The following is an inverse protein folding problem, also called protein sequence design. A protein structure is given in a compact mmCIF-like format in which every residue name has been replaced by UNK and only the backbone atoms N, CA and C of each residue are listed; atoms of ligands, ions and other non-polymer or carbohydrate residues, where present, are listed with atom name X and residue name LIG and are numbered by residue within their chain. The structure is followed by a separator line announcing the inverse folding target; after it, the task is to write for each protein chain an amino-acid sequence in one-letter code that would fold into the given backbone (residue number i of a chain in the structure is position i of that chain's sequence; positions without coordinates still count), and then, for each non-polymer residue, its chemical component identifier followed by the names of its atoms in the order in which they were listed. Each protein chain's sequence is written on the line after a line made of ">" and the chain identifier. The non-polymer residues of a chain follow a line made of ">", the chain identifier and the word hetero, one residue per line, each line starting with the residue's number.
data_IF_410202436322
#
_entry.id   IF_410202436322
#
_cell.length_a   1.000
_cell.length_b   1.000
_cell.length_c   1.000
_cell.angle_alpha   90.00
_cell.angle_beta   90.00
_cell.angle_gamma   90.00
#
_symmetry.space_group_name_H-M   'P 1'
#
loop_
_entity.id
_entity.type
_entity.pdbx_description
1 polymer ?
#
# COMPACT_ATOMS: atom_id res chain seq x y z
N UNK A 1 -22.13 8.82 7.98
CA UNK A 1 -23.35 7.86 8.05
C UNK A 1 -22.41 6.68 7.39
N UNK A 2 -22.77 5.55 8.91
CA UNK A 2 -21.62 3.69 8.40
C UNK A 2 -22.50 3.58 7.56
N UNK A 3 -22.15 2.74 6.89
CA UNK A 3 -22.59 1.86 5.58
C UNK A 3 -23.62 1.16 5.93
N UNK A 4 -23.51 0.23 6.95
CA UNK A 4 -24.01 -0.75 7.88
C UNK A 4 -25.61 -0.04 7.99
N UNK A 5 -25.64 0.94 8.19
CA UNK A 5 -26.57 1.56 8.96
C UNK A 5 -27.17 2.27 7.29
N UNK A 6 -26.60 2.82 6.40
CA UNK A 6 -27.24 2.63 4.56
C UNK A 6 -27.84 1.35 4.31
N UNK A 7 -27.29 0.66 4.71
CA UNK A 7 -27.36 -0.71 3.65
C UNK A 7 -29.07 -1.60 4.15
N UNK A 8 -29.06 -1.05 5.54
CA UNK A 8 -30.16 -2.10 6.47
C UNK A 8 -31.41 -0.58 6.39
N UNK A 9 -31.26 0.52 6.00
CA UNK A 9 -32.60 1.35 5.97
C UNK A 9 -33.21 1.26 4.16
N UNK A 10 -32.14 0.70 3.31
CA UNK A 10 -32.19 0.77 2.01
C UNK A 10 -32.94 -0.41 1.86
N UNK A 11 -32.51 -1.88 2.43
CA UNK A 11 -33.18 -2.62 2.15
C UNK A 11 -34.50 -3.11 2.93
N UNK A 12 -34.60 -2.27 3.90
CA UNK A 12 -36.04 -1.83 4.51
C UNK A 12 -36.99 -1.64 3.93
N UNK A 13 -36.43 -0.12 3.12
CA UNK A 13 -37.77 0.60 2.05
C UNK A 13 -37.85 -0.38 0.56
N UNK A 14 -37.08 -1.42 0.56
CA UNK A 14 -37.30 -2.23 -0.77
C UNK A 14 -38.40 -3.29 -0.63
N UNK A 15 -38.02 -3.81 1.26
CA UNK A 15 -39.31 -4.69 1.40
C UNK A 15 -40.24 -4.38 2.44
N UNK A 16 -40.43 -3.07 2.39
CA UNK A 16 -41.70 -2.31 2.98
C UNK A 16 -43.26 -2.13 1.70
N UNK A 17 -42.37 -2.54 0.65
CA UNK A 17 -43.26 -2.64 -0.60
C UNK A 17 -43.17 -4.38 -0.97
N UNK A 18 -42.86 -5.12 0.08
CA UNK A 18 -43.25 -6.71 -0.39
C UNK A 18 -44.23 -7.65 0.76
N UNK A 19 -44.96 -6.61 1.65
CA UNK A 19 -45.98 -6.98 2.33
C UNK A 19 -45.66 -8.32 3.05
N UNK A 20 -44.66 -8.78 3.26
CA UNK A 20 -44.88 -10.40 4.09
C UNK A 20 -43.36 -10.37 4.22
N UNK A 21 -43.20 -10.98 5.74
CA UNK A 21 -42.16 -10.91 6.82
C UNK A 21 -40.26 -10.50 6.90
N UNK A 22 -40.63 -10.02 8.23
CA UNK A 22 -39.63 -9.09 8.22
C UNK A 22 -38.06 -9.60 8.49
N UNK A 23 -38.08 -10.88 8.20
CA UNK A 23 -36.53 -11.71 7.99
C UNK A 23 -35.55 -11.26 7.26
N UNK A 24 -35.99 -10.43 5.94
CA UNK A 24 -35.47 -10.06 4.95
C UNK A 24 -34.91 -8.59 4.50
N UNK A 25 -33.57 -8.07 4.55
CA UNK A 25 -32.67 -9.99 4.17
C UNK A 25 -31.97 -10.83 5.22
N UNK A 26 -31.59 -11.42 5.00
CA UNK A 26 -31.27 -12.53 6.60
C UNK A 26 -29.47 -11.58 6.82
N UNK A 27 -29.46 -11.92 8.22
CA UNK A 27 -28.19 -11.02 8.72
C UNK A 27 -27.28 -11.57 8.26
N UNK A 28 -26.59 -12.47 7.42
CA UNK A 28 -25.61 -13.08 6.58
C UNK A 28 -25.73 -12.84 5.47
N UNK A 29 -26.47 -12.52 4.30
CA UNK A 29 -26.95 -11.60 3.59
C UNK A 29 -26.15 -10.36 3.44
N UNK A 30 -26.82 -9.63 4.62
CA UNK A 30 -26.45 -8.16 4.63
C UNK A 30 -25.25 -8.26 5.03
N UNK A 31 -24.19 -8.67 5.79
CA UNK A 31 -23.10 -8.79 6.13
C UNK A 31 -22.13 -9.12 4.78
N UNK A 32 -22.52 -10.16 4.21
CA UNK A 32 -21.81 -10.09 2.60
C UNK A 32 -21.62 -8.99 2.12
N UNK A 33 -23.34 -8.35 1.99
CA UNK A 33 -22.98 -6.98 1.28
C UNK A 33 -22.06 -5.87 1.65
N UNK A 34 -22.53 -5.66 3.17
CA UNK A 34 -21.53 -4.32 4.09
C UNK A 34 -20.22 -5.15 4.00
N UNK A 35 -19.76 -6.26 4.02
CA UNK A 35 -18.12 -6.56 3.85
C UNK A 35 -17.62 -6.19 2.10
N UNK A 36 -18.46 -6.68 1.33
CA UNK A 36 -18.17 -6.47 0.06
C UNK A 36 -18.53 -5.23 -0.62
N UNK A 37 -19.46 -3.82 0.14
CA UNK A 37 -18.73 -2.71 -0.17
C UNK A 37 -17.40 -2.08 0.17
N UNK A 38 -16.58 -2.82 1.31
CA UNK A 38 -15.86 -1.98 1.85
C UNK A 38 -15.71 -0.59 2.17
N UNK A 39 -16.75 0.02 2.55
CA UNK A 39 -17.41 1.11 2.88
C UNK A 39 -17.37 2.24 2.09
N UNK A 40 -17.23 1.60 0.48
CA UNK A 40 -17.85 2.19 -0.49
C UNK A 40 -19.39 2.05 -1.05
N UNK A 41 -19.75 3.62 -0.57
CA UNK A 41 -21.03 4.01 -0.62
C UNK A 41 -21.49 3.69 -2.30
N UNK A 42 -20.61 4.00 -3.20
CA UNK A 42 -21.31 3.99 -4.40
C UNK A 42 -21.34 3.03 -4.70
N UNK A 43 -20.81 1.92 -4.07
CA UNK A 43 -20.86 0.39 -4.19
C UNK A 43 -22.26 -0.10 -4.10
N UNK A 44 -22.06 -0.44 -2.62
CA UNK A 44 -23.58 -0.10 -2.10
C UNK A 44 -24.91 0.47 -2.98
N UNK A 45 -24.83 1.64 -3.25
CA UNK A 45 -26.15 2.13 -4.31
C UNK A 45 -26.28 1.47 -5.14
N UNK A 46 -25.05 1.26 -5.85
CA UNK A 46 -25.31 0.46 -7.34
C UNK A 46 -25.70 -1.12 -6.89
N UNK A 47 -25.52 -1.79 -5.87
CA UNK A 47 -26.08 -3.06 -5.38
C UNK A 47 -27.70 -2.60 -5.13
N UNK A 48 -28.17 -1.98 -4.11
CA UNK A 48 -29.25 -1.36 -4.22
C UNK A 48 -29.97 -1.21 -5.63
N UNK A 49 -29.67 -0.49 -6.02
CA UNK A 49 -30.84 0.13 -7.03
C UNK A 49 -30.98 -1.38 -8.27
N UNK A 50 -29.40 -2.46 -8.04
CA UNK A 50 -30.38 -3.81 -8.63
C UNK A 50 -31.13 -4.58 -8.35
N UNK A 51 -31.01 -4.38 -6.98
CA UNK A 51 -31.77 -5.00 -6.17
C UNK A 51 -33.26 -4.56 -6.08
N UNK A 52 -33.54 -3.60 -6.38
CA UNK A 52 -34.83 -2.55 -6.37
C UNK A 52 -35.60 -2.69 -7.42
N UNK A 53 -34.67 -3.59 -8.35
CA UNK A 53 -35.04 -3.19 -10.01
C UNK A 53 -35.69 -4.47 -10.58
N UNK A 54 -37.51 -4.02 -10.63
CA UNK A 54 -38.67 -4.94 -10.77
C UNK A 54 -38.85 -5.37 -12.09
N UNK A 55 -37.90 -4.78 -12.99
CA UNK A 55 -37.60 -5.27 -14.30
C UNK A 55 -37.37 -6.21 -14.70
N UNK A 56 -36.25 -6.50 -13.89
CA UNK A 56 -35.21 -7.41 -14.37
C UNK A 56 -36.05 -8.66 -13.77
N UNK A 57 -36.07 -9.06 -12.46
CA UNK A 57 -36.84 -9.98 -10.94
C UNK A 57 -37.26 -9.54 -10.45
N UNK A 58 -37.92 -10.37 -9.50
CA UNK A 58 -37.92 -9.88 -7.81
C UNK A 58 -36.70 -9.66 -6.53
N UNK A 59 -36.64 -8.54 -5.64
CA UNK A 59 -35.50 -8.41 -4.81
C UNK A 59 -34.99 -9.40 -4.12
N UNK A 60 -35.89 -10.23 -3.82
CA UNK A 60 -35.01 -12.01 -3.58
C UNK A 60 -34.15 -12.27 -4.34
N UNK A 61 -34.64 -12.56 -5.96
CA UNK A 61 -33.63 -13.69 -6.82
C UNK A 61 -32.76 -12.36 -6.85
N UNK A 62 -32.81 -11.48 -7.16
CA UNK A 62 -31.38 -10.42 -7.48
C UNK A 62 -30.93 -10.16 -6.05
N UNK A 63 -30.92 -10.46 -4.95
CA UNK A 63 -30.08 -10.27 -3.99
C UNK A 63 -29.27 -11.57 -4.12
N UNK A 64 -30.25 -13.19 -3.85
CA UNK A 64 -29.02 -14.60 -4.24
C UNK A 64 -28.27 -14.58 -5.31
N UNK A 65 -28.92 -13.88 -6.88
CA UNK A 65 -27.39 -13.42 -7.99
C UNK A 65 -26.57 -12.62 -7.49
N UNK A 66 -26.52 -11.84 -6.83
CA UNK A 66 -25.90 -10.76 -5.91
C UNK A 66 -24.65 -11.42 -4.99
N UNK A 67 -25.39 -12.80 -4.18
CA UNK A 67 -24.78 -13.73 -3.00
C UNK A 67 -24.12 -14.44 -3.58
N UNK A 68 -24.17 -15.06 -5.06
CA UNK A 68 -23.47 -16.52 -5.83
C UNK A 68 -22.65 -15.37 -6.24
N UNK A 69 -22.81 -14.15 -7.23
CA UNK A 69 -21.60 -13.78 -7.80
C UNK A 69 -20.79 -12.73 -6.85
N UNK A 70 -20.93 -13.04 -5.43
CA UNK A 70 -19.59 -12.53 -4.10
C UNK A 70 -18.94 -13.69 -4.33
N UNK A 71 -19.74 -14.43 -3.93
CA UNK A 71 -19.21 -16.42 -3.82
C UNK A 71 -18.45 -16.62 -4.47
N UNK A 72 -18.74 -16.02 -5.80
CA UNK A 72 -17.56 -16.66 -6.80
C UNK A 72 -16.00 -16.03 -6.56
N UNK A 73 -15.40 -16.88 -6.91
CA UNK A 73 -14.10 -16.64 -6.53
C UNK A 73 -13.05 -16.00 -7.37
N UNK A 74 -13.31 -15.81 -8.81
CA UNK A 74 -13.16 -14.48 -9.49
C UNK A 74 -13.67 -13.24 -9.05
N UNK A 75 -14.60 -13.16 -8.25
CA UNK A 75 -15.26 -11.86 -7.84
C UNK A 75 -14.57 -11.67 -6.28
N UNK A 76 -14.26 -12.41 -5.36
CA UNK A 76 -13.99 -12.36 -4.37
C UNK A 76 -12.27 -11.24 -3.83
N UNK A 77 -11.48 -12.09 -5.51
CA UNK A 77 -10.41 -11.25 -5.47
C UNK A 77 -10.82 -9.87 -5.85
N UNK A 78 -12.11 -9.01 -6.77
CA UNK A 78 -12.53 -8.15 -7.14
C UNK A 78 -13.45 -7.21 -6.12
N UNK A 79 -13.88 -7.80 -5.45
CA UNK A 79 -14.62 -6.95 -4.15
C UNK A 79 -14.12 -6.76 -3.18
N UNK A 80 -12.81 -6.89 -2.86
CA UNK A 80 -11.52 -6.28 -1.85
C UNK A 80 -10.45 -5.25 -2.61
N UNK A 81 -11.32 -3.77 -2.50
CA UNK A 81 -10.15 -3.09 -3.50
C UNK A 81 -8.61 -2.87 -2.70
N UNK A 82 -8.57 -3.21 -1.33
CA UNK A 82 -7.61 -3.71 -1.05
C UNK A 82 -6.29 -5.01 -1.45
N UNK A 83 -7.13 -5.85 -1.82
CA UNK A 83 -6.94 -7.31 -1.96
C UNK A 83 -6.48 -7.03 -3.23
N UNK A 84 -7.11 -6.33 -4.70
CA UNK A 84 -6.77 -5.88 -5.75
C UNK A 84 -5.66 -5.02 -5.81
N UNK A 85 -5.72 -3.79 -4.92
CA UNK A 85 -4.13 -3.20 -4.66
C UNK A 85 -2.99 -4.32 -4.52
N UNK A 86 -3.56 -5.05 -3.36
CA UNK A 86 -2.06 -6.11 -2.84
C UNK A 86 -1.77 -7.01 -4.30
N UNK A 87 -2.51 -7.18 -5.01
CA UNK A 87 -2.23 -8.08 -5.88
C UNK A 87 -1.29 -7.62 -7.14
N UNK A 88 -1.87 -6.09 -7.29
CA UNK A 88 -1.26 -4.62 -8.43
C UNK A 88 0.45 -4.34 -7.92
N UNK A 89 0.16 -4.38 -6.49
CA UNK A 89 1.77 -4.30 -5.82
C UNK A 89 2.49 -5.49 -6.09
N UNK A 90 1.92 -6.65 -5.40
CA UNK A 90 2.84 -7.97 -5.77
C UNK A 90 3.29 -8.12 -7.08
N UNK A 91 2.49 -7.80 -8.66
CA UNK A 91 2.94 -7.45 -9.48
C UNK A 91 3.48 -6.84 -9.85
N UNK A 92 3.90 -5.66 -9.49
CA UNK A 92 4.89 -4.69 -9.20
C UNK A 92 6.05 -4.72 -8.96
N UNK A 93 6.10 -5.23 -7.71
CA UNK A 93 7.18 -5.61 -6.60
C UNK A 93 7.85 -6.88 -7.74
N UNK A 94 7.24 -8.01 -7.84
CA UNK A 94 7.63 -9.32 -8.73
C UNK A 94 8.58 -9.15 -9.68
N UNK A 95 8.52 -7.84 -10.76
CA UNK A 95 9.63 -7.52 -11.59
C UNK A 95 10.76 -6.55 -10.91
N UNK A 96 10.94 -6.93 -9.70
CA UNK A 96 12.11 -6.23 -9.40
C UNK A 96 13.24 -7.77 -8.81
N UNK A 97 13.92 -7.73 -10.17
CA UNK A 97 15.42 -8.81 -10.09
C UNK A 97 15.70 -8.88 -8.33
N UNK A 98 16.05 -10.27 -8.34
CA UNK A 98 16.15 -11.28 -7.09
C UNK A 98 17.82 -10.48 -6.42
N UNK A 99 18.44 -10.41 -7.57
CA UNK A 99 19.96 -9.68 -6.78
C UNK A 99 20.20 -8.21 -6.53
N UNK A 100 18.87 -7.80 -6.77
CA UNK A 100 18.34 -5.92 -6.59
C UNK A 100 17.49 -6.11 -4.95
N UNK A 101 16.42 -6.93 -4.80
CA UNK A 101 15.54 -7.09 -4.17
C UNK A 101 16.12 -6.81 -2.45
N UNK A 102 17.26 -7.43 -1.80
CA UNK A 102 17.72 -6.72 -0.75
C UNK A 102 17.81 -5.35 -0.38
N UNK A 103 18.50 -4.73 -2.06
CA UNK A 103 18.84 -2.98 -1.97
C UNK A 103 18.17 -2.39 -2.16
N UNK A 104 16.85 -2.99 -2.92
CA UNK A 104 15.79 -2.26 -2.97
C UNK A 104 14.84 -1.70 -1.90
N UNK A 105 14.77 -3.01 -0.70
CA UNK A 105 14.32 -3.15 0.52
C UNK A 105 14.72 -2.55 1.51
N UNK A 106 16.23 -2.60 1.13
CA UNK A 106 16.57 -1.34 2.18
C UNK A 106 16.63 -0.16 1.78
N UNK A 107 15.98 0.49 0.48
CA UNK A 107 15.94 2.00 0.16
C UNK A 107 14.35 2.06 0.42
N UNK A 108 13.57 1.09 0.79
CA UNK A 108 11.66 1.18 0.50
C UNK A 108 12.06 1.50 2.05
N UNK A 109 12.54 0.45 2.76
CA UNK A 109 12.52 0.59 4.37
C UNK A 109 12.98 2.13 4.66
N UNK A 110 14.35 2.77 4.42
CA UNK A 110 14.51 4.04 4.78
C UNK A 110 13.39 4.79 4.42
N UNK A 111 12.50 4.79 3.33
CA UNK A 111 11.82 5.82 2.74
C UNK A 111 10.79 5.33 3.32
N UNK A 112 9.94 4.41 3.71
CA UNK A 112 8.87 4.13 4.90
C UNK A 112 8.94 4.77 5.88
N UNK A 113 10.21 4.07 6.94
CA UNK A 113 10.13 4.89 8.05
C UNK A 113 10.88 5.97 8.95
N UNK A 114 11.43 6.24 7.69
CA UNK A 114 12.32 7.54 7.96
C UNK A 114 12.04 8.98 7.56
N UNK A 115 11.56 9.08 6.19
CA UNK A 115 11.29 10.28 5.24
C UNK A 115 10.48 11.05 5.50
N UNK A 116 9.58 11.29 6.73
CA UNK A 116 8.57 12.62 7.29
C UNK A 116 9.04 12.88 8.74
N UNK A 117 8.84 14.19 8.96
CA UNK A 117 8.56 15.62 8.12
C UNK A 117 9.95 15.72 6.33
N UNK A 118 10.86 16.01 6.72
CA UNK A 118 11.80 16.86 6.37
C UNK A 118 13.10 15.02 5.69
N UNK A 119 12.40 14.69 4.14
CA UNK A 119 13.02 13.51 3.67
C UNK A 119 14.26 14.33 3.29
N UNK A 120 15.59 12.82 3.14
CA UNK A 120 16.69 13.52 2.39
C UNK A 120 16.50 13.45 0.81
N UNK A 121 17.49 14.10 0.21
CA UNK A 121 17.46 14.32 -1.20
C UNK A 121 17.61 12.68 -1.99
N UNK A 122 17.83 12.14 -2.88
CA UNK A 122 18.37 10.93 -3.78
C UNK A 122 19.74 10.53 -3.25
N UNK A 123 20.44 12.12 -3.65
CA UNK A 123 21.96 12.23 -3.33
C UNK A 123 22.51 11.75 -1.93
N UNK A 124 22.08 11.92 -0.96
CA UNK A 124 21.96 11.76 0.49
C UNK A 124 22.03 10.67 0.50
N UNK A 125 20.64 10.30 0.62
CA UNK A 125 19.99 9.05 0.64
C UNK A 125 21.18 8.17 0.02
N UNK A 126 21.51 7.89 -1.09
CA UNK A 126 22.72 6.92 -1.60
C UNK A 126 24.05 7.03 -1.01
N UNK A 127 24.29 8.12 -0.30
CA UNK A 127 25.47 8.27 0.07
C UNK A 127 25.51 7.88 1.06
N UNK A 128 24.83 8.16 1.81
CA UNK A 128 24.15 7.15 3.14
C UNK A 128 23.91 5.49 3.68
N UNK A 129 23.90 5.39 2.22
CA UNK A 129 23.76 3.66 1.74
C UNK A 129 24.59 3.19 1.12
N UNK A 130 25.63 4.17 0.76
CA UNK A 130 27.02 3.96 0.26
C UNK A 130 26.60 2.61 -1.31
N UNK A 131 25.96 3.69 -1.86
CA UNK A 131 25.17 2.95 -3.24
C UNK A 131 25.69 4.21 -4.25
N UNK A 132 26.40 3.70 -5.17
CA UNK A 132 26.47 4.19 -6.84
C UNK A 132 25.10 4.11 -7.70
N UNK A 133 25.51 5.37 -8.29
CA UNK A 133 24.29 6.04 -8.96
C UNK A 133 23.75 4.24 -10.15
N UNK A 134 24.21 3.41 -10.41
CA UNK A 134 23.84 2.46 -11.73
C UNK A 134 23.02 1.76 -10.50
N UNK A 135 23.42 1.16 -8.95
CA UNK A 135 22.73 0.35 -7.88
C UNK A 135 22.00 0.95 -7.65
N UNK A 136 21.88 2.50 -7.17
CA UNK A 136 20.61 3.10 -6.76
C UNK A 136 19.18 3.01 -7.38
N UNK A 137 19.78 3.45 -9.06
CA UNK A 137 18.22 3.64 -9.50
C UNK A 137 18.09 2.82 -10.60
N UNK A 138 19.09 1.57 -10.49
CA UNK A 138 18.98 0.14 -11.35
C UNK A 138 17.64 -0.83 -10.00
N UNK A 139 18.01 -0.46 -8.86
CA UNK A 139 17.22 -0.93 -7.61
C UNK A 139 15.97 -0.91 -7.67
N UNK A 140 15.89 0.56 -8.23
CA UNK A 140 13.84 1.49 -8.03
C UNK A 140 13.68 1.47 -9.53
N UNK A 141 14.12 0.96 -10.58
CA UNK A 141 13.95 1.31 -11.67
C UNK A 141 12.34 0.50 -12.32
N UNK A 142 12.14 -0.51 -11.27
CA UNK A 142 10.24 -1.48 -12.07
C UNK A 142 9.50 -0.87 -10.94
N UNK A 143 9.50 0.50 -10.35
CA UNK A 143 8.73 1.12 -8.89
C UNK A 143 8.32 2.40 -9.30
N UNK A 144 8.28 3.39 -11.09
CA UNK A 144 7.98 4.00 -11.60
C UNK A 144 6.29 4.40 -11.31
N UNK A 145 5.99 3.48 -11.43
CA UNK A 145 4.09 3.12 -11.28
C UNK A 145 4.25 3.55 -9.71
N UNK A 146 4.74 3.44 -8.74
CA UNK A 146 3.99 3.57 -7.33
C UNK A 146 5.49 4.86 -6.22
N UNK A 147 6.17 4.73 -6.81
CA UNK A 147 7.19 6.25 -6.95
C UNK A 147 7.46 7.27 -7.24
N UNK A 148 7.44 8.53 -7.32
CA UNK A 148 8.04 9.62 -7.88
C UNK A 148 9.69 9.42 -7.31
N UNK A 149 10.60 9.16 -8.52
CA UNK A 149 11.72 8.79 -8.36
C UNK A 149 12.68 10.26 -9.29
N UNK A 150 12.93 11.27 -8.99
CA UNK A 150 13.56 12.59 -9.44
C UNK A 150 14.96 11.96 -9.93
N UNK A 151 15.42 12.47 -10.99
CA UNK A 151 16.44 12.07 -11.95
C UNK A 151 17.01 13.41 -12.35
N UNK A 152 18.26 13.39 -12.86
CA UNK A 152 19.06 14.43 -13.32
C UNK A 152 19.21 15.72 -11.87
N UNK A 153 19.33 16.76 -13.37
CA UNK A 153 19.66 18.29 -12.31
C UNK A 153 18.61 18.37 -10.83
N UNK A 154 17.40 17.83 -10.50
CA UNK A 154 16.45 18.11 -9.06
C UNK A 154 17.29 16.64 -8.35
N UNK A 155 18.09 16.09 -8.56
CA UNK A 155 18.69 14.65 -7.72
C UNK A 155 19.15 15.63 -6.11
N UNK A 156 19.67 16.69 -6.30
CA UNK A 156 20.48 17.21 -5.06
C UNK A 156 19.40 17.61 -4.40
N UNK A 157 18.26 17.91 -4.85
CA UNK A 157 16.92 18.72 -3.69
C UNK A 157 15.77 17.25 -3.59
N UNK A 158 15.94 17.11 -4.50
CA UNK A 158 14.46 16.63 -4.12
C UNK A 158 14.65 14.92 -4.03
N UNK A 159 13.65 14.52 -3.18
CA UNK A 159 13.30 12.86 -2.35
C UNK A 159 12.61 12.30 -3.10
N UNK A 160 12.74 10.65 -2.28
CA UNK A 160 11.72 9.57 -3.44
C UNK A 160 10.73 9.94 -3.17
N UNK A 161 9.07 10.32 -3.57
CA UNK A 161 8.07 10.45 -2.89
C UNK A 161 6.69 9.09 -3.61
N UNK A 162 6.47 8.59 -2.12
CA UNK A 162 5.17 7.67 -2.28
C UNK A 162 4.39 8.35 -3.32
N UNK A 163 3.51 7.76 -4.53
CA UNK A 163 2.30 8.37 -4.49
C UNK A 163 1.19 7.91 -3.97
N UNK A 164 1.09 6.69 -3.10
CA UNK A 164 0.44 6.77 -2.13
C UNK A 164 0.48 5.69 -0.91
N UNK A 165 -0.01 6.28 0.65
CA UNK A 165 0.14 5.53 1.35
C UNK A 165 -0.32 4.19 1.70
N UNK A 166 -1.16 3.44 0.51
CA UNK A 166 -1.13 2.09 0.60
C UNK A 166 -0.26 1.45 0.56
N UNK A 167 0.93 1.77 -0.64
CA UNK A 167 1.44 1.17 -0.82
C UNK A 167 2.86 1.21 0.29
N UNK A 168 3.06 2.33 0.40
CA UNK A 168 3.68 1.88 2.20
C UNK A 168 3.11 0.87 3.24
N UNK A 169 1.80 0.61 3.15
CA UNK A 169 0.96 -0.15 4.37
C UNK A 169 1.73 -1.17 3.60
N UNK A 170 1.14 -1.80 2.42
CA UNK A 170 1.59 -2.77 1.71
C UNK A 170 2.88 -3.35 2.11
N UNK A 171 4.01 -2.29 2.25
CA UNK A 171 4.99 -3.00 2.44
C UNK A 171 5.84 -3.29 3.92
N UNK A 172 4.67 -2.75 5.16
CA UNK A 172 5.29 -2.78 6.42
C UNK A 172 4.68 -4.04 6.84
N UNK A 173 3.15 -4.56 6.21
CA UNK A 173 2.78 -5.58 6.25
C UNK A 173 3.13 -7.08 5.70
N UNK A 174 3.62 -7.92 6.63
CA UNK A 174 4.52 -9.85 6.02
C UNK A 174 3.20 -10.36 5.43
N UNK A 175 1.80 -10.02 6.02
CA UNK A 175 0.58 -10.98 5.59
C UNK A 175 0.43 -10.50 4.05
N UNK A 176 0.21 -9.16 3.70
CA UNK A 176 0.32 -8.92 2.22
C UNK A 176 1.44 -8.99 1.31
N UNK A 177 2.52 -8.38 2.10
CA UNK A 177 3.38 -8.34 1.06
C UNK A 177 4.90 -9.45 0.72
N UNK A 178 4.87 -10.26 1.83
CA UNK A 178 4.99 -11.52 1.68
C UNK A 178 6.79 -11.04 1.77
N UNK A 179 7.30 -11.56 0.80
CA UNK A 179 9.08 -11.54 0.52
C UNK A 179 9.40 -10.37 0.39
N UNK A 180 8.30 -9.27 -0.20
CA UNK A 180 8.68 -8.13 -0.43
C UNK A 180 8.69 -7.24 1.22
N UNK A 181 8.08 -7.43 2.22
CA UNK A 181 7.66 -7.13 3.41
C UNK A 181 8.88 -6.18 3.79
N UNK A 182 8.93 -4.98 4.67
CA UNK A 182 10.17 -4.75 5.52
C UNK A 182 10.28 -4.47 6.67
N UNK A 183 10.58 -5.60 6.92
CA UNK A 183 11.54 -5.77 8.25
C UNK A 183 11.95 -4.23 9.37
N UNK A 184 10.91 -3.92 9.91
CA UNK A 184 11.72 -3.12 10.59
C UNK A 184 12.66 -2.61 11.61
N UNK A 185 12.88 -3.99 11.95
CA UNK A 185 14.10 -3.82 12.82
C UNK A 185 15.37 -4.54 12.60
N UNK A 186 15.24 -4.86 11.27
CA UNK A 186 16.32 -4.87 10.43
C UNK A 186 16.61 -3.76 9.78
N UNK A 187 15.94 -3.28 9.65
CA UNK A 187 15.85 -1.65 8.54
C UNK A 187 16.78 -0.36 9.99
N UNK A 188 15.54 -0.64 11.20
CA UNK A 188 16.53 0.48 12.47
C UNK A 188 17.99 0.04 12.74
N UNK A 189 18.05 -1.60 12.56
CA UNK A 189 19.10 -1.76 13.07
C UNK A 189 20.65 -1.55 11.92
N UNK A 190 19.97 -1.68 10.75
CA UNK A 190 21.18 -1.54 9.41
C UNK A 190 21.33 0.18 9.57
N UNK A 191 20.30 1.42 9.91
CA UNK A 191 20.54 2.86 10.07
C UNK A 191 21.34 2.89 10.74
N UNK A 192 21.17 2.29 12.51
CA UNK A 192 22.10 2.66 13.35
C UNK A 192 23.54 2.47 12.97
N UNK A 193 23.42 1.18 12.35
CA UNK A 193 25.09 1.02 12.16
C UNK A 193 25.83 1.82 11.22
N UNK A 194 25.29 1.85 10.25
CA UNK A 194 25.66 2.65 9.05
C UNK A 194 25.78 4.66 9.30
N UNK A 195 24.73 4.81 10.92
CA UNK A 195 24.98 6.44 11.10
C UNK A 195 26.41 6.49 11.85
N UNK A 196 26.83 5.09 12.80
CA UNK A 196 27.97 5.10 13.60
C UNK A 196 28.99 4.48 12.69
N UNK A 197 29.26 4.07 11.64
CA UNK A 197 29.88 4.20 10.95
C UNK A 197 30.41 5.55 10.25
N UNK A 198 29.42 5.94 9.97
CA UNK A 198 29.51 7.66 9.11
C UNK A 198 30.48 8.59 10.50
N UNK A 199 29.90 8.81 11.57
CA UNK A 199 30.21 9.14 12.80
C UNK A 199 31.78 9.13 12.86
N UNK A 200 31.78 7.63 13.26
CA UNK A 200 33.20 7.17 12.94
C UNK A 200 34.49 7.36 12.16
N UNK A 201 34.03 7.38 10.88
CA UNK A 201 34.98 7.97 9.77
C UNK A 201 35.02 9.64 9.30
N UNK A 202 33.53 10.38 9.89
CA UNK A 202 34.22 11.92 10.37
C UNK A 202 35.19 11.97 11.24
N UNK A 203 35.30 11.48 12.32
CA UNK A 203 35.82 11.87 13.27
C UNK A 203 37.28 11.46 13.43
N UNK A 204 37.73 10.40 12.61
CA UNK A 204 38.67 9.71 12.14
C UNK A 204 39.57 11.15 11.42
N UNK A 205 38.69 11.20 10.25
CA UNK A 205 39.20 12.38 9.38
C UNK A 205 39.23 13.43 9.92
N UNK A 206 38.72 14.39 10.82
CA UNK A 206 38.89 15.41 11.39
C UNK A 206 40.35 15.11 12.26
N UNK A 207 40.66 14.14 13.10
CA UNK A 207 41.87 13.83 13.43
C UNK A 207 42.99 14.03 12.36
N UNK A 208 43.02 12.85 11.23
CA UNK A 208 44.02 13.13 10.34
C UNK A 208 44.28 14.58 10.15
N UNK A 209 43.39 15.15 9.56
CA UNK A 209 43.26 16.15 8.87
C UNK A 209 44.12 16.98 10.26
N UNK A 210 43.89 17.71 11.38
CA UNK A 210 44.53 17.85 12.42
C UNK A 210 45.66 17.43 12.30
N UNK A 211 46.24 16.57 12.58
CA UNK A 211 47.45 15.87 12.29
C UNK A 211 48.40 16.70 10.96
N UNK A 212 47.75 16.61 10.36
CA UNK A 212 48.62 17.03 9.03
C UNK A 212 49.12 19.14 9.08
N UNK A 213 47.91 19.22 9.33
CA UNK A 213 47.93 20.78 9.63
C UNK A 213 49.10 21.24 11.07
N UNK A 214 49.41 20.52 11.81
CA UNK A 214 50.44 20.50 12.93
C UNK A 214 51.95 20.34 12.04
N UNK A 215 52.28 19.27 10.98
CA UNK A 215 52.99 19.08 10.55
C UNK A 215 53.67 20.12 9.64
N UNK A 216 52.95 21.21 9.39
CA UNK A 216 53.27 21.81 8.48
C UNK A 216 54.02 23.21 9.49
#
# INVERSE_FOLDING_TARGET
>A
MDIAKYLRSEFARIWERNDSDNSWPSTNALQIIISTSSGLFALAARLIRFIEDLTIDDPCYQLEACLDFFSSPRVSAAINPLHALDLLYRQICSNITNHLLPTTKCILGLCTLYMTPNPPSVQVLANFLGLDRRRFYGSLKRLHSVLKIPFDADVHNTPIQFYHTSFQDYLIDPLRSGEFSIDRAAVHLDVAVRALRHQIDRDVGEIVSNVSQRSC
#
